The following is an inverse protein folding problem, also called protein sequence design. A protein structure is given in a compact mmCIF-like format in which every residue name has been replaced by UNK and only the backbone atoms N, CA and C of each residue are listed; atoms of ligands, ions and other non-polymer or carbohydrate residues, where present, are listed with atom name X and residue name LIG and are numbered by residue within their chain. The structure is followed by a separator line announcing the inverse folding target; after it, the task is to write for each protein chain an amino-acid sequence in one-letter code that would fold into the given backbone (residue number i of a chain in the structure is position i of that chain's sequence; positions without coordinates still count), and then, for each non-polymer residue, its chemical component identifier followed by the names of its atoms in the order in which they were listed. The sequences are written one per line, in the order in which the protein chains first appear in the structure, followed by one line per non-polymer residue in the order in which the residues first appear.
data_IF_931012264721
#
_entry.id   IF_931012264721
#
_cell.length_a   1.000
_cell.length_b   1.000
_cell.length_c   1.000
_cell.angle_alpha   90.00
_cell.angle_beta   90.00
_cell.angle_gamma   90.00
#
_symmetry.space_group_name_H-M   'P 1'
#
loop_
_entity.id
_entity.type
_entity.pdbx_description
1 polymer ?
#
# COMPACT_ATOMS: atom_id res chain seq x y z
N UNK A 1 -6.38 -22.25 11.65
CA UNK A 1 -6.82 -21.07 10.63
C UNK A 1 -5.75 -20.06 11.37
N UNK A 2 -5.51 -20.32 12.49
CA UNK A 2 -4.56 -18.87 12.89
C UNK A 2 -3.71 -18.57 12.36
N UNK A 3 -2.64 -18.86 11.78
CA UNK A 3 -1.49 -18.40 11.18
C UNK A 3 -2.00 -17.96 9.57
N UNK A 4 -3.37 -18.22 9.49
CA UNK A 4 -3.61 -17.51 7.82
C UNK A 4 -3.31 -16.17 7.58
N UNK A 5 -3.77 -15.51 8.30
CA UNK A 5 -4.16 -14.11 8.49
C UNK A 5 -2.62 -13.41 8.57
N UNK A 6 -1.93 -14.10 9.65
CA UNK A 6 -0.09 -13.66 9.97
C UNK A 6 0.94 -14.05 8.39
N UNK A 7 0.49 -14.83 8.05
CA UNK A 7 1.45 -15.60 6.57
C UNK A 7 0.77 -14.59 5.34
N UNK A 8 -0.78 -14.17 5.40
CA UNK A 8 -1.21 -13.52 4.16
C UNK A 8 -1.04 -12.35 4.21
N UNK A 9 -0.63 -11.40 5.73
CA UNK A 9 -0.45 -9.75 5.99
C UNK A 9 1.21 -9.32 5.50
N UNK A 10 2.48 -10.92 5.72
CA UNK A 10 3.45 -10.79 5.61
C UNK A 10 3.64 -11.04 4.27
N UNK A 11 3.24 -11.76 3.30
CA UNK A 11 3.20 -11.39 1.80
C UNK A 11 2.13 -10.16 1.23
N UNK A 12 1.47 -9.66 1.67
CA UNK A 12 0.99 -8.34 1.49
C UNK A 12 1.85 -7.10 1.71
N UNK A 13 2.22 -7.24 3.00
CA UNK A 13 3.07 -6.20 3.44
C UNK A 13 4.24 -5.90 3.25
N UNK A 14 4.83 -7.15 2.27
CA UNK A 14 6.35 -7.39 1.87
C UNK A 14 6.31 -6.19 0.71
N UNK A 15 5.63 -5.99 0.02
CA UNK A 15 5.98 -5.43 -1.40
C UNK A 15 5.67 -4.42 -0.85
N UNK A 16 4.88 -3.50 0.04
CA UNK A 16 4.63 -2.26 0.04
C UNK A 16 5.69 -1.63 1.15
N UNK A 17 6.38 -2.45 1.78
CA UNK A 17 7.77 -2.27 2.34
C UNK A 17 9.03 -1.92 1.58
N UNK A 18 8.95 -2.95 0.94
CA UNK A 18 10.32 -2.79 0.35
C UNK A 18 10.12 -1.13 -1.04
N UNK A 19 8.94 -1.43 -1.82
CA UNK A 19 8.37 -0.22 -2.38
C UNK A 19 8.73 1.21 -1.97
N UNK A 20 8.00 1.55 -0.60
CA UNK A 20 8.20 2.69 0.58
C UNK A 20 9.71 2.83 0.66
N UNK A 21 10.78 2.07 1.01
CA UNK A 21 12.29 2.24 0.83
C UNK A 21 12.63 2.74 -0.16
N UNK A 22 12.44 2.11 -1.55
CA UNK A 22 12.37 2.55 -2.91
C UNK A 22 12.39 4.22 -2.69
N UNK A 23 11.08 4.62 -2.86
CA UNK A 23 10.39 5.71 -3.02
C UNK A 23 11.49 6.98 -1.97
N UNK A 24 12.42 6.35 -1.33
CA UNK A 24 13.32 7.13 -0.39
C UNK A 24 14.78 6.92 -1.53
N UNK A 25 15.16 5.83 -1.77
CA UNK A 25 16.24 5.68 -2.23
C UNK A 25 16.20 5.86 -4.24
N UNK A 26 15.34 6.29 -4.73
CA UNK A 26 15.07 6.32 -5.48
C UNK A 26 14.13 7.73 -6.48
N UNK A 27 14.22 8.28 -5.56
CA UNK A 27 13.12 9.95 -5.17
C UNK A 27 13.26 10.24 -7.10
N UNK A 28 14.27 9.98 -7.71
CA UNK A 28 14.82 10.64 -9.06
C UNK A 28 13.93 10.68 -9.95
N UNK A 29 13.60 8.91 -10.30
CA UNK A 29 13.04 8.49 -10.98
C UNK A 29 11.64 8.76 -10.70
N UNK A 30 11.19 8.82 -9.62
CA UNK A 30 9.96 8.58 -9.27
C UNK A 30 9.55 9.73 -9.81
N UNK A 31 9.92 10.83 -9.67
CA UNK A 31 9.11 12.50 -9.54
C UNK A 31 8.51 12.00 -10.84
N UNK A 32 9.05 11.72 -12.28
CA UNK A 32 8.68 11.07 -13.34
C UNK A 32 6.80 10.82 -13.28
N UNK A 33 6.81 9.86 -12.07
CA UNK A 33 5.36 9.28 -12.35
C UNK A 33 4.66 9.97 -11.46
N UNK A 34 4.61 11.33 -10.97
CA UNK A 34 4.12 12.41 -10.03
C UNK A 34 3.71 12.84 -11.32
N UNK A 35 1.77 12.53 -11.22
CA UNK A 35 0.95 13.28 -11.89
C UNK A 35 1.13 14.82 -12.57
N UNK A 36 1.37 15.70 -13.46
CA UNK A 36 1.99 17.09 -13.44
C UNK A 36 0.96 17.98 -13.30
N UNK A 37 0.03 17.67 -12.63
CA UNK A 37 -0.68 18.82 -12.34
C UNK A 37 -0.39 18.97 -10.76
N UNK A 38 0.22 17.98 -9.65
CA UNK A 38 0.32 18.25 -9.10
C UNK A 38 2.13 18.90 -8.58
N UNK A 39 1.77 19.78 -7.78
CA UNK A 39 2.79 20.75 -7.44
C UNK A 39 4.33 20.01 -6.54
N UNK A 40 5.38 20.26 -6.70
CA UNK A 40 6.74 19.98 -5.74
C UNK A 40 6.66 17.99 -5.71
N UNK A 41 6.68 17.75 -7.47
CA UNK A 41 6.69 15.96 -6.95
C UNK A 41 7.37 15.25 -6.35
N UNK A 42 8.54 15.59 -5.96
CA UNK A 42 9.61 14.89 -4.48
C UNK A 42 8.90 15.00 -3.47
N UNK A 43 8.11 15.80 -3.14
CA UNK A 43 7.07 15.62 -1.74
C UNK A 43 6.16 14.39 -2.12
N UNK A 44 5.78 14.79 -2.98
CA UNK A 44 4.56 13.02 -3.29
C UNK A 44 5.35 12.19 -3.26
N UNK A 45 6.10 12.45 -3.77
CA UNK A 45 7.30 10.70 -3.76
C UNK A 45 7.61 10.30 -2.39
N UNK A 46 7.93 11.23 -1.43
CA UNK A 46 8.43 10.68 0.11
C UNK A 46 6.93 10.87 0.66
N UNK A 47 6.19 11.55 0.34
CA UNK A 47 4.94 11.13 1.27
C UNK A 47 4.10 10.03 1.22
N UNK A 48 4.32 8.94 -0.41
CA UNK A 48 3.83 7.79 -0.59
C UNK A 48 4.75 6.87 -0.05
N UNK A 49 6.15 7.01 -0.18
CA UNK A 49 7.35 6.31 0.47
C UNK A 49 6.73 6.18 1.85
N UNK A 50 6.02 7.19 2.60
CA UNK A 50 5.90 7.33 3.94
C UNK A 50 4.52 5.97 4.33
N UNK A 51 3.69 6.72 3.68
CA UNK A 51 2.33 5.96 3.15
C UNK A 51 2.82 4.70 3.42
N UNK A 52 3.61 3.85 2.63
CA UNK A 52 3.41 2.48 2.58
C UNK A 52 4.59 2.23 3.37
N UNK A 53 5.23 2.85 4.00
CA UNK A 53 6.22 1.79 4.91
C UNK A 53 5.12 2.11 6.25
N UNK A 54 4.89 3.57 6.99
CA UNK A 54 3.88 3.33 7.89
C UNK A 54 2.33 2.08 7.13
N UNK A 55 1.63 2.36 6.42
CA UNK A 55 0.76 1.10 6.48
C UNK A 55 1.26 -0.52 6.19
N UNK A 56 2.20 -0.54 5.88
CA UNK A 56 2.85 -1.87 5.47
C UNK A 56 3.24 -2.54 6.13
N UNK A 57 4.07 -1.55 7.62
CA UNK A 57 4.88 -2.15 8.75
C UNK A 57 3.32 -2.34 9.40
N UNK A 58 2.21 -1.66 9.87
CA UNK A 58 0.98 -1.29 10.23
C UNK A 58 0.67 -2.68 10.56
N UNK A 59 0.22 -3.12 8.95
CA UNK A 59 -0.44 -4.36 8.68
C UNK A 59 0.33 -5.49 8.80
N UNK A 60 1.77 -5.44 8.71
CA UNK A 60 2.66 -6.68 8.70
C UNK A 60 2.84 -7.09 10.30
N UNK A 61 2.85 -6.11 11.62
CA UNK A 61 2.85 -6.31 12.98
C UNK A 61 1.92 -6.27 13.40
N UNK A 62 0.49 -6.13 12.41
CA UNK A 62 -0.67 -5.96 12.87
C UNK A 62 -1.29 -5.02 13.86
N UNK A 63 -0.46 -3.95 14.16
CA UNK A 63 -0.67 -3.01 15.15
C UNK A 63 -1.53 -1.62 14.44
N UNK A 64 -2.61 -1.24 14.60
CA UNK A 64 -3.41 -0.27 14.07
C UNK A 64 -4.02 -0.80 12.90
N UNK A 65 -3.92 -2.38 12.71
CA UNK A 65 -3.92 -2.83 11.00
C UNK A 65 -5.10 -2.25 10.37
N UNK A 66 -5.77 -2.15 10.92
CA UNK A 66 -7.11 -1.52 9.97
C UNK A 66 -6.67 0.07 9.38
N UNK A 67 -5.73 0.91 10.09
CA UNK A 67 -5.96 2.00 9.64
C UNK A 67 -4.51 1.95 8.92
N UNK A 68 -3.80 0.95 9.18
CA UNK A 68 -2.66 0.47 8.13
C UNK A 68 -3.16 0.19 6.56
N UNK A 69 -4.57 -0.46 6.67
CA UNK A 69 -5.19 -1.28 5.40
C UNK A 69 -6.00 0.14 4.78
N UNK A 70 -6.54 1.10 5.76
CA UNK A 70 -6.83 2.58 4.97
C UNK A 70 -5.98 3.25 4.33
N UNK A 71 -4.49 3.91 4.82
CA UNK A 71 -3.93 4.19 4.53
C UNK A 71 -2.73 3.85 2.97
N UNK A 72 -2.97 2.22 3.01
CA UNK A 72 -2.24 1.46 1.91
C UNK A 72 -3.17 1.76 0.82
N UNK A 73 -4.67 1.45 0.85
CA UNK A 73 -5.92 1.76 -0.19
C UNK A 73 -5.77 3.55 -0.24
N UNK A 74 -5.60 4.31 0.46
CA UNK A 74 -5.69 5.55 0.01
C UNK A 74 -4.63 6.13 -1.04
N UNK A 75 -3.39 5.34 -0.55
CA UNK A 75 -2.07 5.39 -1.75
C UNK A 75 -2.21 4.50 -3.31
N UNK A 76 -3.19 3.16 -3.25
CA UNK A 76 -2.83 2.41 -4.34
C UNK A 76 -4.43 2.60 -4.93
N UNK A 77 -5.38 3.15 -4.80
CA UNK A 77 -6.62 3.16 -5.96
C UNK A 77 -6.06 4.58 -5.79
N UNK A 78 -5.86 5.74 -5.80
CA UNK A 78 -5.08 7.04 -6.92
C UNK A 78 -3.84 6.55 -7.26
N UNK A 79 -3.09 5.82 -7.13
CA UNK A 79 -2.36 5.36 -7.90
C UNK A 79 -2.42 4.69 -9.28
N UNK A 80 -3.35 3.60 -8.89
CA UNK A 80 -4.13 3.04 -10.05
C UNK A 80 -4.88 3.57 -11.29
N UNK A 81 -5.41 5.19 -10.43
CA UNK A 81 -6.06 5.48 -11.33
C UNK A 81 -4.99 7.16 -11.80
N UNK A 82 -4.39 7.30 -11.55
CA UNK A 82 -3.95 8.55 -11.86
C UNK A 82 -2.77 8.75 -12.43
N UNK A 83 -1.96 7.06 -12.29
CA UNK A 83 -0.54 7.26 -12.99
C UNK A 83 -0.41 5.93 -13.94
N UNK A 84 -0.93 4.80 -13.66
CA UNK A 84 -1.64 3.71 -14.34
C UNK A 84 -2.42 4.03 -15.40
N UNK A 85 -4.07 3.91 -14.98
CA UNK A 85 -5.30 4.30 -16.11
C UNK A 85 -4.58 5.02 -17.38
N UNK A 86 -4.29 6.40 -17.53
CA UNK A 86 -4.12 7.22 -18.29
C UNK A 86 -3.54 6.31 -19.67
N UNK A 87 -2.78 5.30 -19.44
CA UNK A 87 -1.95 4.40 -20.38
C UNK A 87 -2.10 3.11 -20.74
N UNK A 88 -3.25 2.88 -19.72
CA UNK A 88 -3.30 0.95 -19.82
C UNK A 88 -4.33 0.50 -20.73
N UNK A 89 -4.70 1.62 -21.54
CA UNK A 89 -5.55 1.06 -23.00
C UNK A 89 -4.71 0.61 -24.09
N UNK A 90 -2.81 1.12 -24.40
CA UNK A 90 -2.55 0.93 -25.53
C UNK A 90 -1.09 0.51 -24.51
N UNK A 91 -0.77 0.34 -23.21
CA UNK A 91 0.52 -0.06 -22.89
C UNK A 91 -0.46 -1.46 -21.90
N UNK A 92 0.11 -2.61 -22.47
CA UNK A 92 0.34 -3.48 -21.12
C UNK A 92 0.38 -3.36 -19.98
N UNK A 93 1.60 -3.09 -19.63
CA UNK A 93 2.49 -2.88 -18.30
C UNK A 93 1.70 -1.69 -17.64
N UNK A 94 1.30 -1.10 -18.06
CA UNK A 94 0.41 0.29 -17.15
C UNK A 94 -0.72 -0.51 -16.94
N UNK A 95 -1.37 -1.12 -17.90
CA UNK A 95 -2.78 -2.25 -17.22
C UNK A 95 -2.84 -2.98 -16.36
N UNK A 96 -1.04 -3.55 -16.51
CA UNK A 96 -1.10 -4.88 -15.12
C UNK A 96 -0.77 -3.99 -14.10
N UNK A 97 0.07 -2.84 -14.22
CA UNK A 97 0.29 -2.29 -12.64
C UNK A 97 -1.16 -1.59 -12.39
N UNK A 98 -1.93 -1.18 -13.01
CA UNK A 98 -3.15 -1.14 -12.55
C UNK A 98 -4.14 -1.49 -11.70
N UNK A 99 -3.95 -3.19 -12.13
CA UNK A 99 -5.12 -3.95 -11.78
C UNK A 99 -4.27 -4.55 -10.70
N UNK A 100 -2.72 -4.32 -10.49
CA UNK A 100 -2.10 -5.33 -9.48
C UNK A 100 -2.20 -4.30 -7.94
N UNK A 101 -2.50 -2.77 -8.55
CA UNK A 101 -2.75 -1.74 -7.45
C UNK A 101 -4.18 -1.98 -7.18
N UNK A 102 -4.91 -2.23 -8.04
CA UNK A 102 -6.77 -1.97 -7.82
C UNK A 102 -6.79 -3.40 -6.71
N UNK A 103 -5.83 -4.46 -7.23
CA UNK A 103 -6.20 -6.06 -6.45
C UNK A 103 -5.92 -6.32 -5.08
N UNK A 104 -4.73 -4.99 -5.01
CA UNK A 104 -3.78 -5.24 -3.97
C UNK A 104 -4.89 -3.90 -2.77
N UNK A 105 -5.76 -2.89 -3.24
CA UNK A 105 -6.45 -2.03 -3.10
C UNK A 105 -7.63 -2.31 -2.45
N UNK A 106 -8.45 -3.39 -3.04
CA UNK A 106 -9.30 -4.40 -2.62
C UNK A 106 -8.85 -5.50 -1.29
N UNK A 107 -7.65 -5.77 -1.75
CA UNK A 107 -7.03 -6.39 -0.10
C UNK A 107 -6.44 -5.77 0.92
N UNK A 108 -5.98 -4.46 1.09
CA UNK A 108 -6.33 -3.09 1.91
C UNK A 108 -7.27 -3.02 2.54
N UNK A 109 -8.50 -2.56 1.80
CA UNK A 109 -9.71 -2.58 2.51
C UNK A 109 -10.54 -3.41 3.26
N UNK A 110 -10.05 -4.97 2.49
CA UNK A 110 -10.63 -5.68 3.61
C UNK A 110 -9.95 -5.72 4.71
N UNK A 111 -8.21 -6.00 5.05
CA UNK A 111 -7.54 -5.39 5.87
C UNK A 111 -8.39 -4.63 6.78
N UNK A 112 -8.78 -3.20 6.02
CA UNK A 112 -9.46 -2.22 7.12
C UNK A 112 -10.72 -2.76 7.74
N UNK A 113 -11.15 -3.06 6.94
CA UNK A 113 -12.55 -4.10 7.71
C UNK A 113 -12.67 -4.88 8.61
N UNK A 114 -12.07 -6.18 8.22
CA UNK A 114 -11.49 -7.55 9.36
C UNK A 114 -11.05 -7.49 10.22
N UNK A 115 -9.54 -6.28 9.94
CA UNK A 115 -8.55 -6.32 10.93
C UNK A 115 -7.21 -7.24 10.40
N UNK A 116 -6.62 -7.63 11.75
CA UNK A 116 -5.21 -8.12 11.62
C UNK A 116 -5.50 -9.92 12.02
N UNK A 117 -6.66 -10.47 12.16
CA UNK A 117 -6.89 -11.58 13.16
C UNK A 117 -6.15 -11.62 14.23
N UNK A 118 -5.89 -13.04 14.77
CA UNK A 118 -5.65 -13.72 16.21
C UNK A 118 -4.02 -13.56 16.62
N UNK A 119 -2.77 -13.64 15.60
CA UNK A 119 -2.06 -13.11 15.62
C UNK A 119 -1.54 -12.15 15.05
N UNK A 120 -1.45 -10.94 16.07
CA UNK A 120 -1.46 -9.63 15.75
C UNK A 120 -1.11 -8.82 17.28
N UNK A 121 -0.63 -7.69 16.92
CA UNK A 121 -0.63 -6.65 18.25
C UNK A 121 -1.67 -6.19 19.10
N UNK A 122 -2.71 -5.86 17.84
CA UNK A 122 -4.33 -5.28 17.88
C UNK A 122 -4.62 -6.34 19.35
N UNK A 123 -4.74 -7.72 18.44
CA UNK A 123 -5.35 -8.90 19.11
C UNK A 123 -4.84 -8.82 20.62
N UNK A 124 -3.66 -8.86 21.23
CA UNK A 124 -2.86 -8.39 22.70
C UNK A 124 -3.84 -7.63 23.66
N UNK A 125 -4.00 -6.49 23.00
CA UNK A 125 -4.63 -5.10 23.14
C UNK A 125 -5.84 -5.14 23.73
N UNK A 126 -6.76 -5.90 22.85
CA UNK A 126 -7.82 -6.55 23.06
C UNK A 126 -8.40 -7.02 24.26
N UNK A 127 -7.98 -7.43 25.60
CA UNK A 127 -7.81 -8.41 26.40
C UNK A 127 -8.80 -7.97 27.55
N UNK A 128 -10.22 -8.26 27.04
CA UNK A 128 -11.47 -8.59 28.00
C UNK A 128 -11.38 -10.45 28.12
#
# INVERSE_FOLDING_TARGET
MQYAPLVGRILFAAIFIMTGFAHFGDAGNMVGMVPSFLPAPTFFVFLTGAMLLVGGLSVLVGFKAKMGGLILAAFLIPTALLVHAPNAGADQIAMMMMMKDMSMGGAALLISYFGAGPMSMDAKGSGE
#
